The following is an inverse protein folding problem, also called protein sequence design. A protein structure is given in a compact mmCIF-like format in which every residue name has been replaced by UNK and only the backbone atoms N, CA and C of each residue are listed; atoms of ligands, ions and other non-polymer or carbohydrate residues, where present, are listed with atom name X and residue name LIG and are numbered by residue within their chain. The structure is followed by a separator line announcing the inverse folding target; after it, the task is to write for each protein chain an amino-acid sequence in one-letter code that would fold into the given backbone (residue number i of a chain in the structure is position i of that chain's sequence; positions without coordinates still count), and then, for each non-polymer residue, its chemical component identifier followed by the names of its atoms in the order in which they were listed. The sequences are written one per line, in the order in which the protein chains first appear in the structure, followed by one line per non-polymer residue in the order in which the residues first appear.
data_IF_690107612859
#
_entry.id   IF_690107612859
#
_cell.length_a   1.000
_cell.length_b   1.000
_cell.length_c   1.000
_cell.angle_alpha   90.00
_cell.angle_beta   90.00
_cell.angle_gamma   90.00
#
_symmetry.space_group_name_H-M   'P 1'
#
loop_
_entity.id
_entity.type
_entity.pdbx_description
1 polymer ?
#
# COMPACT_ATOMS: atom_id res chain seq x y z
N UNK A 1 6.08 17.20 14.91
CA UNK A 1 6.81 16.70 14.23
C UNK A 1 6.11 15.40 14.51
N UNK A 2 5.65 14.92 13.40
CA UNK A 2 4.84 13.80 13.64
C UNK A 2 6.16 12.75 13.02
N UNK A 3 6.29 11.23 14.37
CA UNK A 3 7.23 10.42 14.02
C UNK A 3 6.59 9.73 12.66
N UNK A 4 7.03 9.36 11.50
CA UNK A 4 6.55 8.48 10.32
C UNK A 4 7.08 7.20 11.04
N UNK A 5 6.16 6.33 11.59
CA UNK A 5 6.26 5.11 12.20
C UNK A 5 6.48 4.43 11.18
N UNK A 6 7.47 3.46 10.93
CA UNK A 6 7.75 1.99 9.72
C UNK A 6 6.54 1.16 10.27
N UNK A 7 6.00 1.37 9.07
CA UNK A 7 4.97 -0.23 8.93
C UNK A 7 4.93 -0.98 7.86
N UNK A 8 5.19 -2.48 7.68
CA UNK A 8 5.41 -3.09 7.13
C UNK A 8 3.97 -3.49 5.98
N UNK A 9 4.28 -4.23 5.08
CA UNK A 9 2.96 -3.79 4.02
C UNK A 9 1.23 -4.53 4.58
N UNK A 10 1.47 -5.43 5.61
CA UNK A 10 0.48 -5.78 6.28
C UNK A 10 -0.32 -5.13 6.94
N UNK A 11 0.22 -4.26 6.98
CA UNK A 11 -0.01 -2.81 8.41
C UNK A 11 -0.90 -2.10 7.31
N UNK A 12 -0.14 -2.02 6.43
CA UNK A 12 -0.71 -0.82 5.21
C UNK A 12 -1.74 -1.31 4.34
N UNK A 13 -1.94 -2.80 4.26
CA UNK A 13 -3.17 -3.17 3.74
C UNK A 13 -4.20 -3.19 4.42
N UNK A 14 -4.13 -3.53 5.77
CA UNK A 14 -5.25 -3.25 6.67
C UNK A 14 -5.60 -2.39 6.91
N UNK A 15 -5.32 -1.04 6.76
CA UNK A 15 -5.45 0.16 6.47
C UNK A 15 -6.44 0.40 5.77
N UNK A 16 -5.93 -0.08 4.23
CA UNK A 16 -6.36 0.22 2.62
C UNK A 16 -7.89 -0.50 2.88
N UNK A 17 -7.79 -1.62 3.45
CA UNK A 17 -8.91 -2.66 3.51
C UNK A 17 -9.80 -1.87 3.95
N UNK A 18 -9.77 -1.17 5.50
CA UNK A 18 -10.40 -0.47 6.58
C UNK A 18 -11.20 0.94 6.11
N UNK A 19 -10.29 1.41 4.50
CA UNK A 19 -10.74 2.79 4.03
C UNK A 19 -11.64 1.77 2.51
N UNK A 20 -11.87 0.76 2.48
CA UNK A 20 -12.67 0.72 1.92
C UNK A 20 -12.06 0.41 0.11
N UNK A 21 -10.60 0.52 0.26
CA UNK A 21 -9.65 -0.26 -0.95
C UNK A 21 -9.80 -1.40 -1.02
N UNK A 22 -9.86 -2.12 -2.38
CA UNK A 22 -9.76 -3.26 -2.94
C UNK A 22 -8.56 -3.50 -3.41
N UNK A 23 -7.89 -4.57 -3.25
CA UNK A 23 -6.80 -5.04 -4.28
C UNK A 23 -6.80 -5.54 -5.27
N UNK A 24 -6.79 -4.65 -6.30
CA UNK A 24 -7.40 -5.23 -7.78
C UNK A 24 -5.91 -5.80 -8.82
N UNK A 25 -4.66 -5.96 -8.69
CA UNK A 25 -4.05 -6.55 -9.19
C UNK A 25 -2.74 -6.57 -8.61
N UNK A 26 -1.55 -7.60 -8.60
CA UNK A 26 -0.33 -8.13 -8.42
C UNK A 26 0.63 -8.17 -9.42
N UNK A 27 1.96 -7.28 -9.41
CA UNK A 27 2.90 -7.68 -10.44
C UNK A 27 4.24 -7.74 -9.77
N UNK A 28 4.63 -8.66 -9.63
CA UNK A 28 5.79 -9.31 -8.53
C UNK A 28 5.39 -8.51 -7.08
N UNK A 29 6.78 -7.98 -6.84
CA UNK A 29 6.42 -7.70 -5.47
C UNK A 29 5.80 -6.03 -4.91
N UNK A 30 4.64 -6.01 -5.77
CA UNK A 30 3.83 -4.33 -5.86
C UNK A 30 2.45 -5.20 -6.04
N UNK A 31 1.41 -4.35 -4.89
CA UNK A 31 -0.08 -4.89 -5.56
C UNK A 31 -0.68 -3.26 -5.13
N UNK A 32 -1.68 -3.24 -6.34
CA UNK A 32 -2.38 -2.47 -6.86
C UNK A 32 -3.66 -2.11 -6.24
N UNK A 33 -3.75 -1.22 -5.29
CA UNK A 33 -5.46 -1.49 -4.66
C UNK A 33 -6.19 -0.01 -5.01
N UNK A 34 -7.45 -0.08 -4.97
CA UNK A 34 -8.11 0.44 -6.06
C UNK A 34 -9.56 0.87 -4.78
N UNK A 35 -9.76 2.35 -4.38
CA UNK A 35 -11.22 2.63 -3.75
C UNK A 35 -11.87 3.64 -4.86
N UNK A 36 -13.08 2.45 -5.64
CA UNK A 36 -13.65 3.30 -6.78
C UNK A 36 -14.89 4.69 -6.03
N UNK A 37 -15.20 4.25 -4.94
CA UNK A 37 -16.13 5.30 -4.28
C UNK A 37 -15.70 6.98 -4.09
N UNK A 38 -14.03 6.90 -3.90
CA UNK A 38 -12.85 7.72 -3.70
C UNK A 38 -12.41 7.93 -4.96
N UNK A 39 -12.62 6.76 -5.99
CA UNK A 39 -11.74 6.87 -7.47
C UNK A 39 -10.39 7.36 -7.53
N UNK A 40 -9.49 6.67 -5.86
CA UNK A 40 -8.11 6.62 -6.03
C UNK A 40 -7.55 5.21 -6.15
N UNK A 41 -6.06 5.16 -6.34
CA UNK A 41 -5.54 4.32 -6.36
C UNK A 41 -3.99 4.20 -5.92
N UNK A 42 -3.74 3.02 -4.73
CA UNK A 42 -2.45 2.81 -4.40
C UNK A 42 -1.75 1.67 -4.87
N UNK A 43 -0.20 1.88 -4.74
CA UNK A 43 0.38 0.57 -5.05
C UNK A 43 1.54 0.32 -3.82
N UNK A 44 1.38 -0.87 -3.29
CA UNK A 44 2.02 -1.13 -1.94
C UNK A 44 3.28 -1.69 -1.95
N UNK A 45 4.81 -1.63 -2.21
CA UNK A 45 5.58 -2.77 -2.49
C UNK A 45 5.03 -4.03 -1.02
N UNK A 46 4.98 -5.11 -1.94
CA UNK A 46 4.85 -6.74 -0.98
C UNK A 46 6.28 -6.99 -0.91
N UNK A 47 6.93 -7.19 0.27
CA UNK A 47 8.17 -7.62 0.43
C UNK A 47 7.75 -8.57 1.52
N UNK A 48 7.50 -10.06 1.91
CA UNK A 48 7.13 -10.82 2.65
C UNK A 48 8.46 -10.46 3.78
N UNK A 49 7.69 -10.34 4.66
CA UNK A 49 8.01 -10.09 6.33
C UNK A 49 9.06 -8.87 6.16
N UNK A 50 9.60 -7.69 5.65
CA UNK A 50 10.23 -6.72 5.72
C UNK A 50 9.72 -5.56 5.84
N UNK A 51 10.39 -4.44 6.40
CA UNK A 51 9.44 -3.07 6.32
C UNK A 51 9.49 -2.22 4.84
N UNK A 52 8.63 -1.71 4.65
CA UNK A 52 8.38 -0.87 3.62
C UNK A 52 9.68 0.19 3.45
N UNK A 53 10.53 -0.15 2.01
CA UNK A 53 11.83 1.08 1.77
C UNK A 53 10.84 2.16 1.67
N UNK A 54 11.82 3.37 2.37
CA UNK A 54 10.95 4.66 2.74
C UNK A 54 11.48 5.34 1.16
N UNK A 55 12.29 4.86 0.18
CA UNK A 55 12.27 5.72 -0.64
C UNK A 55 11.84 5.05 -2.18
N UNK A 56 9.86 5.27 -2.48
CA UNK A 56 9.29 5.99 -3.61
C UNK A 56 9.02 4.60 -4.32
N UNK A 57 7.68 4.34 -4.30
CA UNK A 57 6.95 3.87 -5.13
C UNK A 57 6.33 4.90 -6.11
N UNK A 58 6.99 5.50 -7.31
CA UNK A 58 6.64 6.39 -8.36
C UNK A 58 5.39 5.79 -8.91
N UNK A 59 4.81 7.32 -8.94
CA UNK A 59 3.10 7.54 -9.77
C UNK A 59 2.77 6.84 -10.85
N UNK A 60 2.06 6.17 -11.21
CA UNK A 60 1.52 6.10 -12.55
C UNK A 60 -0.24 6.16 -12.52
#
# INVERSE_FOLDING_TARGET
MSRTRRMNADEVERILESNGFELISQKGSHRKWRNLDRQLQVIVPYHKKRDLPMRHSTTL
#
